data_IF_251409804056
#
_entry.id   IF_251409804056
#
_cell.length_a   1.000
_cell.length_b   1.000
_cell.length_c   1.000
_cell.angle_alpha   90.00
_cell.angle_beta   90.00
_cell.angle_gamma   90.00
#
_symmetry.space_group_name_H-M   'P 1'
#
loop_
_entity.id
_entity.type
_entity.pdbx_description
1 polymer ?
#
# COMPACT_ATOMS: atom_id res chain seq x y z
N UNK A 1 -4.07 0.83 -26.27
CA UNK A 1 -5.72 1.28 -26.60
C UNK A 1 -6.08 1.61 -25.87
N UNK A 2 -7.09 2.27 -26.11
CA UNK A 2 -7.92 2.34 -24.54
C UNK A 2 -9.33 2.05 -24.80
N UNK A 3 -9.87 1.90 -23.53
CA UNK A 3 -11.21 1.30 -23.39
C UNK A 3 -12.01 2.14 -22.41
N UNK A 4 -13.45 2.27 -23.08
CA UNK A 4 -14.36 3.25 -22.39
C UNK A 4 -14.96 2.18 -20.96
N UNK A 5 -15.00 3.51 -20.15
CA UNK A 5 -15.37 3.34 -18.44
C UNK A 5 -16.89 3.50 -18.54
N UNK A 6 -18.12 2.29 -18.35
CA UNK A 6 -19.00 3.42 -17.81
C UNK A 6 -18.87 3.49 -16.45
N UNK A 7 -19.31 5.08 -16.14
CA UNK A 7 -19.21 6.27 -15.01
C UNK A 7 -20.34 7.08 -15.29
N UNK A 8 -20.94 7.62 -14.26
CA UNK A 8 -21.86 8.20 -14.77
C UNK A 8 -21.56 9.51 -14.79
N UNK A 9 -22.27 10.87 -15.63
CA UNK A 9 -21.68 11.98 -16.16
C UNK A 9 -20.82 12.98 -15.18
N UNK A 10 -19.58 13.78 -15.80
CA UNK A 10 -19.01 14.08 -14.44
C UNK A 10 -19.67 15.09 -14.05
N UNK A 11 -20.40 15.70 -14.14
CA UNK A 11 -21.09 16.53 -13.00
C UNK A 11 -21.96 15.60 -12.34
N UNK A 12 -22.56 14.58 -12.05
CA UNK A 12 -23.57 13.65 -11.37
C UNK A 12 -22.69 12.89 -10.44
N UNK A 13 -21.54 12.47 -10.97
CA UNK A 13 -20.79 11.75 -9.81
C UNK A 13 -20.09 12.90 -8.96
N UNK A 14 -19.31 14.08 -9.27
CA UNK A 14 -19.19 15.22 -8.65
C UNK A 14 -20.29 15.57 -7.71
N UNK A 15 -21.38 15.91 -7.97
CA UNK A 15 -22.61 16.12 -7.08
C UNK A 15 -22.52 15.31 -5.79
N UNK A 16 -22.42 14.06 -6.36
CA UNK A 16 -22.66 12.75 -4.85
C UNK A 16 -21.50 12.84 -4.34
N UNK A 17 -20.30 13.13 -4.81
CA UNK A 17 -19.03 13.76 -4.30
C UNK A 17 -18.89 14.33 -2.94
N UNK A 18 -19.40 15.56 -3.60
CA UNK A 18 -19.28 16.92 -2.94
C UNK A 18 -20.70 16.74 -1.81
N UNK A 19 -21.76 16.30 -2.14
CA UNK A 19 -22.58 15.79 -0.89
C UNK A 19 -22.56 14.45 0.25
N UNK A 20 -21.70 13.45 -0.33
CA UNK A 20 -21.09 12.66 1.30
C UNK A 20 -19.76 13.42 1.24
N UNK A 21 -18.46 14.63 1.29
CA UNK A 21 -18.44 14.95 1.51
C UNK A 21 -18.64 15.94 2.87
N UNK A 22 -19.89 16.66 2.05
CA UNK A 22 -20.33 17.52 3.03
C UNK A 22 -21.07 16.87 4.64
N UNK A 23 -21.19 16.26 4.26
CA UNK A 23 -22.28 15.16 4.89
C UNK A 23 -21.30 14.57 5.74
N UNK A 24 -20.26 14.20 5.92
CA UNK A 24 -19.47 13.48 6.34
C UNK A 24 -18.50 14.48 7.01
N UNK A 25 -18.25 16.00 7.06
CA UNK A 25 -17.29 17.13 6.99
C UNK A 25 -18.08 17.37 8.42
N UNK A 26 -19.69 17.66 8.26
CA UNK A 26 -20.75 17.99 9.30
C UNK A 26 -20.24 16.54 10.84
N UNK A 27 -20.05 15.73 10.44
CA UNK A 27 -19.83 14.62 11.63
C UNK A 27 -18.44 14.24 12.17
N UNK A 28 -17.70 15.03 12.16
CA UNK A 28 -16.35 15.30 11.88
C UNK A 28 -15.84 13.71 11.32
N UNK A 29 -15.60 13.46 10.45
CA UNK A 29 -15.44 12.37 9.50
C UNK A 29 -14.56 12.86 8.34
N UNK A 30 -14.61 14.28 7.88
CA UNK A 30 -13.88 14.99 7.28
C UNK A 30 -12.71 14.75 6.43
N UNK A 31 -11.65 13.96 6.65
CA UNK A 31 -10.96 13.25 6.43
C UNK A 31 -10.76 12.41 5.11
N UNK A 32 -12.14 11.52 5.42
CA UNK A 32 -12.33 10.37 4.23
C UNK A 32 -13.06 10.64 3.45
N UNK A 33 -13.56 11.91 2.91
CA UNK A 33 -14.14 12.57 1.93
C UNK A 33 -13.98 13.77 1.92
N UNK A 34 -12.98 14.59 1.13
CA UNK A 34 -13.42 16.09 1.17
C UNK A 34 -13.01 16.16 0.02
N UNK A 35 -13.53 18.01 -0.47
CA UNK A 35 -13.52 18.68 -1.53
C UNK A 35 -12.42 20.16 -1.15
N UNK A 36 -11.47 20.12 -1.99
CA UNK A 36 -10.48 21.36 -1.90
C UNK A 36 -10.36 21.78 -3.12
N UNK A 37 -9.81 23.41 -3.74
CA UNK A 37 -9.53 23.76 -4.57
C UNK A 37 -8.73 22.62 -5.94
N UNK A 38 -8.45 21.88 -5.56
CA UNK A 38 -7.49 20.77 -6.21
C UNK A 38 -8.71 19.32 -6.94
N UNK A 39 -9.84 19.74 -6.05
CA UNK A 39 -11.23 18.85 -6.51
C UNK A 39 -11.33 18.01 -5.38
N UNK A 40 -11.70 16.74 -5.45
CA UNK A 40 -12.47 15.88 -4.57
C UNK A 40 -11.36 14.79 -3.97
N UNK A 41 -11.29 14.15 -2.78
CA UNK A 41 -10.68 13.46 -2.25
C UNK A 41 -10.85 12.33 -1.86
N UNK A 42 -10.22 10.97 -1.73
CA UNK A 42 -11.11 10.04 -0.43
C UNK A 42 -9.92 9.15 0.10
N UNK A 43 -10.02 9.12 1.05
CA UNK A 43 -8.44 8.65 1.75
C UNK A 43 -9.10 7.30 2.75
N UNK A 44 -8.87 6.40 2.51
CA UNK A 44 -9.19 4.81 3.22
C UNK A 44 -8.26 4.00 3.60
N UNK A 45 -7.59 3.92 4.86
CA UNK A 45 -6.69 3.04 4.59
C UNK A 45 -6.50 1.35 4.34
N UNK A 46 -8.42 0.91 4.06
CA UNK A 46 -8.19 -0.43 4.03
C UNK A 46 -8.26 -0.46 2.12
N UNK A 47 -9.34 0.33 1.65
CA UNK A 47 -9.82 0.49 0.42
C UNK A 47 -8.95 1.35 -0.38
N UNK A 48 -7.79 2.09 0.27
CA UNK A 48 -7.19 2.93 -1.31
C UNK A 48 -7.17 4.55 -1.15
N UNK A 49 -6.89 5.03 -2.04
CA UNK A 49 -7.27 6.32 -2.40
C UNK A 49 -7.96 6.90 -3.78
N UNK A 50 -8.39 7.68 -4.21
CA UNK A 50 -8.74 8.48 -5.18
C UNK A 50 -9.33 10.00 -4.92
N UNK A 51 -8.77 10.82 -6.31
CA UNK A 51 -8.83 12.02 -6.61
C UNK A 51 -9.61 11.93 -7.69
N UNK A 52 -10.74 13.20 -7.41
CA UNK A 52 -11.58 13.53 -8.56
C UNK A 52 -11.17 15.08 -8.80
N UNK A 53 -11.05 15.56 -10.48
CA UNK A 53 -11.11 16.74 -10.61
C UNK A 53 -11.50 17.27 -11.83
N UNK A 54 -12.40 18.30 -11.80
CA UNK A 54 -13.17 18.57 -13.06
C UNK A 54 -12.31 19.77 -13.98
N UNK A 55 -11.93 20.23 -14.97
CA UNK A 55 -11.63 21.24 -16.05
C UNK A 55 -12.21 21.48 -16.72
N UNK A 56 -11.95 22.82 -17.44
CA UNK A 56 -13.09 23.32 -18.56
C UNK A 56 -12.93 22.52 -19.76
N UNK A 57 -14.19 23.09 -20.52
CA UNK A 57 -14.47 21.99 -21.79
C UNK A 57 -14.98 20.51 -21.18
N UNK A 58 -15.34 20.26 -20.32
CA UNK A 58 -16.37 19.20 -20.20
C UNK A 58 -15.45 18.29 -19.95
N UNK A 59 -14.11 18.57 -19.71
CA UNK A 59 -13.19 17.24 -19.00
C UNK A 59 -13.13 17.50 -17.68
N UNK A 60 -12.66 15.73 -17.17
CA UNK A 60 -12.60 15.81 -16.05
C UNK A 60 -11.13 14.32 -16.13
N UNK A 61 -11.19 14.25 -14.89
CA UNK A 61 -10.05 12.90 -14.57
C UNK A 61 -10.40 12.84 -13.09
N UNK A 62 -10.04 10.95 -12.72
CA UNK A 62 -10.28 10.32 -11.91
C UNK A 62 -9.53 9.54 -11.87
N UNK A 63 -8.57 9.64 -10.69
CA UNK A 63 -7.26 8.41 -10.83
C UNK A 63 -7.11 8.23 -9.26
N UNK A 64 -6.66 6.73 -8.85
CA UNK A 64 -6.22 6.55 -7.81
C UNK A 64 -5.57 5.31 -7.09
N UNK A 65 -5.53 4.51 -6.47
CA UNK A 65 -5.06 3.17 -6.25
C UNK A 65 -5.57 2.36 -4.64
N UNK A 66 -5.58 0.97 -5.03
CA UNK A 66 -5.97 0.38 -3.77
C UNK A 66 -5.01 0.50 -3.16
N UNK A 67 -5.14 -0.01 -1.53
CA UNK A 67 -4.41 -0.08 -0.28
C UNK A 67 -3.30 -0.48 -0.49
N UNK A 68 -3.70 -1.97 -1.66
CA UNK A 68 -2.74 -3.27 -1.57
C UNK A 68 -2.11 -3.29 -2.81
N UNK A 69 -2.43 -2.18 -3.84
CA UNK A 69 -1.95 -1.58 -5.19
C UNK A 69 -0.82 -2.55 -5.40
N UNK A 70 0.33 -2.18 -4.63
CA UNK A 70 1.62 -2.14 -4.65
C UNK A 70 2.27 -3.85 -4.37
N UNK A 71 1.48 -4.68 -3.87
CA UNK A 71 1.56 -6.03 -3.53
C UNK A 71 1.30 -7.16 -4.48
N UNK A 72 0.39 -6.83 -5.22
CA UNK A 72 -0.85 -7.55 -5.55
C UNK A 72 -0.24 -7.61 -7.52
N UNK A 73 0.42 -6.20 -7.85
CA UNK A 73 0.45 -6.04 -8.98
C UNK A 73 1.81 -6.11 -10.04
N UNK A 74 1.83 -7.23 -11.12
CA UNK A 74 2.65 -7.02 -12.13
C UNK A 74 2.31 -5.73 -13.17
N UNK A 75 3.53 -4.89 -13.50
CA UNK A 75 3.06 -3.56 -14.53
C UNK A 75 2.88 -4.44 -15.61
N UNK A 76 1.47 -4.61 -15.98
CA UNK A 76 0.73 -4.83 -17.21
C UNK A 76 0.70 -4.03 -17.93
N UNK A 77 0.56 -2.67 -17.69
CA UNK A 77 0.92 -1.70 -18.44
C UNK A 77 0.49 -0.82 -18.00
N UNK A 78 2.07 0.64 -18.07
CA UNK A 78 1.36 2.22 -17.54
C UNK A 78 0.34 2.78 -17.98
N UNK A 79 -0.96 3.42 -16.70
CA UNK A 79 -1.59 3.63 -16.66
C UNK A 79 -2.10 5.04 -17.93
N UNK A 80 -0.96 6.00 -17.65
CA UNK A 80 -0.24 6.85 -18.90
C UNK A 80 -0.53 6.75 -19.69
N UNK A 81 0.12 5.35 -20.26
CA UNK A 81 -0.09 5.30 -21.34
C UNK A 81 -0.87 5.74 -22.97
N UNK A 82 -0.81 6.73 -23.65
CA UNK A 82 -1.49 7.20 -24.59
C UNK A 82 -3.07 8.53 -23.94
N UNK A 83 -2.58 8.42 -22.83
CA UNK A 83 -3.67 9.27 -22.15
C UNK A 83 -3.29 10.90 -22.28
N UNK A 84 -4.20 11.76 -22.33
CA UNK A 84 -4.26 13.09 -23.16
C UNK A 84 -3.43 13.91 -22.57
N UNK A 85 -2.48 14.52 -22.99
CA UNK A 85 -1.52 15.92 -22.74
C UNK A 85 -2.18 17.30 -21.63
N UNK A 86 -3.26 17.31 -21.70
CA UNK A 86 -4.25 18.24 -21.26
C UNK A 86 -4.10 17.69 -19.36
N UNK A 87 -3.72 16.53 -18.98
CA UNK A 87 -3.73 15.67 -17.80
C UNK A 87 -3.19 16.09 -16.74
N UNK A 88 -3.33 16.31 -15.47
CA UNK A 88 -2.81 16.90 -14.42
C UNK A 88 -1.12 16.29 -14.20
N UNK A 89 -0.53 16.21 -15.85
CA UNK A 89 0.99 15.12 -15.68
C UNK A 89 2.17 15.21 -14.41
N UNK A 90 1.96 16.88 -13.84
CA UNK A 90 2.39 17.21 -12.28
C UNK A 90 2.29 16.39 -11.24
N UNK A 91 1.03 15.91 -11.35
CA UNK A 91 0.85 14.91 -10.65
C UNK A 91 0.63 13.28 -10.45
N UNK A 92 0.16 13.08 -11.31
CA UNK A 92 -0.05 12.00 -12.30
C UNK A 92 1.71 11.39 -12.22
N UNK A 93 2.80 11.82 -12.96
CA UNK A 93 4.12 11.46 -13.40
C UNK A 93 4.55 10.49 -11.98
N UNK A 94 4.88 11.37 -10.47
CA UNK A 94 5.34 11.09 -9.51
C UNK A 94 4.86 9.85 -9.00
N UNK A 95 3.03 9.73 -9.64
CA UNK A 95 2.78 8.74 -8.97
C UNK A 95 2.57 7.47 -9.84
N UNK A 96 2.98 7.55 -10.91
CA UNK A 96 3.36 6.55 -11.56
C UNK A 96 4.63 6.15 -11.83
N UNK A 97 5.04 6.97 -11.17
CA UNK A 97 6.89 6.67 -11.36
C UNK A 97 7.40 5.98 -9.79
N UNK A 98 6.52 6.21 -9.14
CA UNK A 98 6.53 5.83 -7.73
C UNK A 98 5.63 4.40 -7.49
N UNK A 99 5.08 3.75 -8.55
CA UNK A 99 4.05 2.76 -8.55
C UNK A 99 2.84 2.60 -7.71
N UNK A 100 2.55 4.07 -7.68
CA UNK A 100 1.07 4.49 -6.76
C UNK A 100 0.11 4.67 -7.25
N UNK A 101 0.31 4.53 -8.54
CA UNK A 101 -0.89 5.03 -9.32
C UNK A 101 -1.59 3.82 -10.06
N UNK A 102 -2.95 2.95 -9.35
CA UNK A 102 -3.48 1.67 -10.25
C UNK A 102 -4.38 1.90 -11.25
N UNK A 103 -5.34 3.36 -10.93
CA UNK A 103 -6.18 3.89 -12.49
C UNK A 103 -6.05 5.09 -12.84
N UNK A 104 -6.18 5.88 -13.80
CA UNK A 104 -6.40 6.84 -14.30
C UNK A 104 -7.72 6.88 -15.31
N UNK A 105 -8.45 7.55 -15.29
CA UNK A 105 -9.79 7.60 -15.97
C UNK A 105 -9.87 9.07 -16.40
N UNK A 106 -10.62 9.11 -17.95
CA UNK A 106 -10.54 10.27 -18.09
C UNK A 106 -11.64 11.10 -18.94
N UNK A 107 -12.51 12.02 -18.58
CA UNK A 107 -13.69 12.62 -19.66
C UNK A 107 -12.98 13.06 -20.57
N UNK A 108 -13.47 13.04 -21.99
CA UNK A 108 -13.27 14.52 -22.85
C UNK A 108 -14.51 13.61 -24.26
N UNK A 109 -15.12 14.72 -24.93
CA UNK A 109 -16.34 14.38 -25.60
C UNK A 109 -17.05 13.26 -25.11
N UNK A 110 -17.60 13.72 -24.74
CA UNK A 110 -18.85 12.79 -23.63
C UNK A 110 -18.65 11.45 -23.21
N UNK A 111 -17.37 10.60 -22.78
CA UNK A 111 -17.28 9.61 -22.58
C UNK A 111 -15.84 9.22 -21.63
N UNK A 112 -16.03 8.26 -21.11
CA UNK A 112 -14.60 8.43 -19.89
C UNK A 112 -14.18 7.06 -20.74
N UNK A 113 -12.78 7.63 -20.70
CA UNK A 113 -11.77 6.64 -21.27
C UNK A 113 -10.94 6.71 -20.36
N UNK A 114 -10.22 5.41 -20.29
CA UNK A 114 -8.71 4.54 -19.78
C UNK A 114 -7.96 3.81 -20.65
N UNK A 115 -6.58 3.66 -20.01
CA UNK A 115 -5.93 2.62 -20.39
C UNK A 115 -6.47 1.34 -20.59
N UNK A 116 -5.89 0.37 -21.74
CA UNK A 116 -6.24 -1.05 -22.08
C UNK A 116 -5.41 -1.68 -20.93
N UNK A 117 -6.38 -2.43 -19.82
CA UNK A 117 -5.31 -3.50 -19.00
C UNK A 117 -5.57 -4.73 -20.18
N UNK A 118 -4.36 -5.78 -19.80
CA UNK A 118 -3.88 -6.94 -20.36
C UNK A 118 -4.52 -7.82 -19.97
N UNK A 119 -5.19 -7.67 -18.44
CA UNK A 119 -5.47 -8.94 -17.50
C UNK A 119 -6.78 -8.44 -17.21
N UNK A 120 -7.92 -9.18 -17.04
CA UNK A 120 -8.76 -8.69 -16.12
C UNK A 120 -8.53 -8.34 -14.71
N UNK A 121 -7.94 -7.49 -14.05
CA UNK A 121 -7.00 -6.82 -13.22
C UNK A 121 -7.82 -5.93 -12.71
N UNK A 122 -9.02 -6.01 -11.12
CA UNK A 122 -9.65 -5.43 -10.43
C UNK A 122 -8.90 -4.10 -10.11
N UNK A 123 -8.90 -2.94 -10.32
CA UNK A 123 -8.23 -2.14 -10.35
C UNK A 123 -8.93 -0.78 -9.12
N UNK A 124 -9.60 -1.84 -8.18
CA UNK A 124 -9.89 -1.59 -7.12
C UNK A 124 -11.05 -0.58 -7.37
N UNK A 125 -11.18 0.30 -8.32
CA UNK A 125 -11.78 1.67 -8.73
C UNK A 125 -13.67 1.16 -8.35
N UNK A 126 -13.93 0.61 -8.73
CA UNK A 126 -15.82 0.13 -8.34
C UNK A 126 -15.99 -0.26 -7.06
N UNK A 127 -14.99 -0.65 -6.23
CA UNK A 127 -15.67 -0.76 -4.59
C UNK A 127 -15.09 0.58 -4.04
N UNK A 128 -13.97 1.09 -4.46
CA UNK A 128 -13.20 2.79 -3.70
C UNK A 128 -14.69 3.73 -4.52
N UNK A 129 -15.20 3.20 -4.90
CA UNK A 129 -15.93 4.61 -5.89
C UNK A 129 -17.60 3.95 -5.55
N UNK A 130 -17.73 2.93 -5.15
CA UNK A 130 -19.01 2.47 -5.05
C UNK A 130 -19.94 3.03 -4.27
N UNK A 131 -20.22 4.30 -3.47
CA UNK A 131 -20.84 4.89 -2.85
C UNK A 131 -21.57 6.21 -3.94
N UNK A 132 -20.80 6.49 -4.51
CA UNK A 132 -20.82 6.80 -6.05
C UNK A 132 -21.71 6.76 -7.40
N UNK A 133 -21.62 5.41 -7.85
CA UNK A 133 -21.67 5.07 -9.32
C UNK A 133 -23.36 5.00 -9.34
N UNK A 134 -23.93 4.95 -8.31
CA UNK A 134 -25.58 4.94 -8.78
C UNK A 134 -25.95 5.91 -7.33
N UNK A 135 -27.39 6.25 -7.69
CA UNK A 135 -28.15 6.75 -6.89
C UNK A 135 -28.72 6.14 -5.63
N UNK A 136 -29.03 5.02 -5.65
CA UNK A 136 -29.46 3.95 -4.41
C UNK A 136 -27.81 4.06 -3.67
N UNK A 137 -26.79 3.80 -4.25
CA UNK A 137 -25.45 3.95 -3.27
C UNK A 137 -25.07 4.78 -2.96
N UNK A 138 -25.52 5.93 -3.19
CA UNK A 138 -24.87 7.82 -2.60
C UNK A 138 -25.83 7.91 -1.40
N UNK A 139 -27.39 7.31 -1.31
CA UNK A 139 -28.76 7.34 -0.73
C UNK A 139 -28.23 6.34 0.69
N UNK A 140 -27.90 5.10 0.12
CA UNK A 140 -27.21 4.22 1.67
C UNK A 140 -26.44 4.58 1.91
N UNK A 141 -25.18 5.25 1.41
CA UNK A 141 -23.62 5.62 1.68
C UNK A 141 -24.28 7.07 3.26
N UNK A 142 -25.15 8.27 2.36
CA UNK A 142 -25.89 9.07 3.29
C UNK A 142 -26.62 8.50 4.29
N UNK A 143 -27.44 7.07 4.33
CA UNK A 143 -27.84 6.56 5.93
C UNK A 143 -27.24 6.06 6.60
N UNK A 144 -26.01 5.24 5.95
CA UNK A 144 -25.07 4.78 6.67
C UNK A 144 -23.77 6.10 7.83
N UNK A 145 -24.21 7.07 7.99
CA UNK A 145 -23.60 8.04 8.48
C UNK A 145 -23.56 8.29 10.03
N UNK A 146 -25.45 7.68 10.30
CA UNK A 146 -25.60 7.38 11.17
C UNK A 146 -25.99 6.52 11.97
N UNK A 147 -26.32 6.15 13.29
CA UNK A 147 -26.43 4.66 14.19
C UNK A 147 -27.66 4.17 13.55
N UNK A 148 -27.68 3.23 13.59
CA UNK A 148 -29.13 2.50 13.43
C UNK A 148 -30.21 2.64 14.08
N UNK A 149 -30.37 3.26 15.31
CA UNK A 149 -31.32 3.64 16.09
C UNK A 149 -32.06 5.08 15.25
N UNK A 150 -31.52 5.34 13.95
CA UNK A 150 -31.87 6.92 14.35
C UNK A 150 -33.13 6.30 12.52
N UNK A 151 -32.94 5.12 12.06
CA UNK A 151 -33.34 4.44 10.96
C UNK A 151 -34.73 4.75 9.91
N UNK A 152 -35.86 5.48 10.49
CA UNK A 152 -37.32 5.42 10.13
C UNK A 152 -37.07 6.65 9.47
N UNK A 153 -37.36 6.84 7.47
CA UNK A 153 -37.56 8.10 7.10
C UNK A 153 -36.35 8.34 6.52
N UNK A 154 -35.22 8.19 6.86
CA UNK A 154 -33.67 9.02 6.26
C UNK A 154 -33.73 8.38 4.98
N UNK A 155 -33.78 7.42 4.40
CA UNK A 155 -33.81 6.74 2.94
C UNK A 155 -34.55 8.09 2.04
N UNK A 156 -35.41 8.56 2.69
CA UNK A 156 -35.79 9.46 1.64
C UNK A 156 -35.72 10.65 1.61
N UNK A 157 -35.04 11.56 3.20
CA UNK A 157 -34.20 12.48 3.61
C UNK A 157 -32.77 12.65 3.09
N UNK A 158 -32.45 11.55 2.93
CA UNK A 158 -30.70 11.43 2.01
C UNK A 158 -31.49 11.93 0.23
N UNK A 159 -32.16 11.20 -0.18
CA UNK A 159 -32.53 11.10 -1.26
C UNK A 159 -32.96 12.86 -1.88
N UNK A 160 -33.63 13.36 -0.95
CA UNK A 160 -33.89 14.56 -0.78
C UNK A 160 -32.83 15.82 -0.77
N UNK A 161 -31.79 15.27 0.02
CA UNK A 161 -30.96 15.73 0.00
C UNK A 161 -29.80 15.62 -1.26
N UNK A 162 -29.69 14.48 -2.10
CA UNK A 162 -29.28 14.72 -2.81
C UNK A 162 -29.61 15.17 -3.96
N UNK A 163 -30.88 15.19 -4.09
CA UNK A 163 -31.98 15.81 -5.41
C UNK A 163 -31.39 17.07 -5.21
N UNK A 164 -31.92 18.07 -4.14
CA UNK A 164 -31.28 19.35 -3.56
C UNK A 164 -29.47 19.90 -3.71
N UNK A 165 -28.79 18.42 -4.07
CA UNK A 165 -27.50 19.42 -4.25
C UNK A 165 -27.61 18.93 -5.89
N UNK A 166 -27.60 18.03 -6.51
CA UNK A 166 -28.37 17.92 -7.87
C UNK A 166 -28.93 19.42 -8.44
N UNK A 167 -29.44 20.10 -8.57
CA UNK A 167 -30.00 21.14 -8.34
C UNK A 167 -29.29 22.64 -8.02
N UNK A 168 -28.21 22.12 -6.92
CA UNK A 168 -26.90 22.97 -6.25
C UNK A 168 -28.41 24.12 -5.35
N UNK A 169 -29.23 23.43 -4.79
CA UNK A 169 -30.35 24.40 -3.60
C UNK A 169 -29.72 23.66 -2.22
N UNK A 170 -28.84 22.82 -2.12
CA UNK A 170 -28.64 22.57 -0.53
C UNK A 170 -28.36 23.78 0.57
N UNK A 171 -29.19 23.47 1.83
CA UNK A 171 -29.23 24.58 2.79
C UNK A 171 -29.37 24.32 3.93
N UNK A 172 -29.52 24.47 4.71
CA UNK A 172 -28.63 24.25 6.52
C UNK A 172 -30.61 23.33 6.47
N UNK A 173 -31.52 23.48 6.37
CA UNK A 173 -32.68 22.52 6.42
C UNK A 173 -32.42 21.25 5.59
N UNK A 174 -31.82 20.96 4.84
CA UNK A 174 -31.55 19.62 4.17
C UNK A 174 -30.22 18.90 5.50
N UNK A 175 -29.26 19.53 5.68
CA UNK A 175 -28.31 18.61 6.39
C UNK A 175 -29.17 18.61 8.05
N UNK A 176 -29.94 19.37 8.72
CA UNK A 176 -30.75 19.27 9.86
C UNK A 176 -31.58 18.41 9.83
N UNK A 177 -32.18 18.12 8.70
CA UNK A 177 -33.47 16.55 8.58
C UNK A 177 -32.75 15.82 8.64
N UNK A 178 -31.34 15.44 7.80
CA UNK A 178 -30.27 14.62 8.07
C UNK A 178 -29.58 14.01 8.89
N UNK A 179 -29.36 15.17 9.69
CA UNK A 179 -28.00 14.41 10.89
C UNK A 179 -28.53 15.32 12.22
N UNK A 180 -29.43 15.90 12.13
CA UNK A 180 -30.22 16.10 13.57
C UNK A 180 -29.46 17.47 14.44
N UNK A 181 -29.54 17.78 15.57
CA UNK A 181 -28.99 18.90 16.64
C UNK A 181 -27.60 18.19 16.49
N UNK A 182 -27.00 17.13 16.72
CA UNK A 182 -25.58 17.36 17.45
C UNK A 182 -24.10 17.28 16.90
N UNK A 183 -24.72 18.10 15.49
CA UNK A 183 -23.21 18.06 14.39
C UNK A 183 -23.45 19.41 14.07
N UNK A 184 -21.80 19.33 13.47
CA UNK A 184 -21.58 21.02 12.94
C UNK A 184 -22.18 21.24 11.68
N UNK A 185 -23.15 21.83 11.39
CA UNK A 185 -23.83 22.06 10.21
C UNK A 185 -23.44 23.26 9.15
N UNK A 186 -22.33 24.22 10.00
CA UNK A 186 -21.55 25.31 9.76
C UNK A 186 -20.57 24.54 8.56
N UNK A 187 -20.10 24.15 9.64
CA UNK A 187 -19.10 23.26 8.20
C UNK A 187 -19.14 22.49 7.27
N UNK A 188 -20.72 21.57 7.43
CA UNK A 188 -21.32 20.82 6.34
C UNK A 188 -22.08 21.98 5.12
N UNK A 189 -22.41 22.82 5.47
CA UNK A 189 -22.44 23.80 4.48
C UNK A 189 -21.28 24.70 3.83
N UNK A 190 -20.20 25.04 4.54
CA UNK A 190 -19.11 25.55 4.84
C UNK A 190 -18.47 24.34 3.03
N UNK A 191 -18.55 23.18 3.48
CA UNK A 191 -17.72 22.37 2.45
C UNK A 191 -18.89 21.85 1.26
N UNK A 192 -20.31 21.91 1.55
CA UNK A 192 -21.17 21.91 0.24
C UNK A 192 -20.55 23.06 -0.35
N UNK A 193 -20.58 24.60 -0.16
CA UNK A 193 -19.88 25.62 -0.63
C UNK A 193 -19.47 25.36 -1.45
N UNK A 194 -17.81 24.90 -0.89
CA UNK A 194 -16.54 24.22 -1.51
C UNK A 194 -17.31 23.28 -2.72
N UNK A 195 -18.02 22.52 -2.44
CA UNK A 195 -18.29 21.37 -3.56
C UNK A 195 -19.56 22.12 -4.39
N UNK A 196 -19.45 23.34 -4.76
CA UNK A 196 -20.73 24.02 -5.47
C UNK A 196 -22.09 23.30 -5.96
N UNK A 197 -22.68 23.27 -4.58
CA UNK A 197 -23.63 22.55 -4.22
C UNK A 197 -25.00 23.31 -3.76
N UNK A 198 -24.47 24.41 -3.23
CA UNK A 198 -25.31 25.57 -2.92
C UNK A 198 -25.49 26.59 -3.70
N UNK A 199 -26.65 27.46 -3.60
CA UNK A 199 -27.25 28.51 -4.27
C UNK A 199 -26.02 29.28 -4.49
N UNK A 200 -25.89 29.72 -5.90
CA UNK A 200 -25.08 30.77 -6.26
C UNK A 200 -23.08 30.28 -6.18
N UNK A 201 -22.99 29.53 -5.55
CA UNK A 201 -21.24 28.59 -5.65
C UNK A 201 -21.46 28.01 -7.20
N UNK A 202 -20.37 27.41 -7.20
CA UNK A 202 -19.45 26.57 -8.54
C UNK A 202 -18.28 25.64 -7.92
N UNK A 203 -18.70 24.44 -8.75
CA UNK A 203 -17.67 23.07 -8.52
C UNK A 203 -15.71 24.25 -8.76
N UNK A 204 -15.18 23.78 -8.10
CA UNK A 204 -13.81 24.17 -8.53
C UNK A 204 -13.05 23.55 -9.63
N UNK A 205 -12.48 24.08 -10.47
CA UNK A 205 -11.87 23.50 -11.24
C UNK A 205 -10.21 23.53 -11.52
N UNK A 206 -9.48 22.83 -11.87
CA UNK A 206 -8.09 23.07 -11.90
C UNK A 206 -8.01 23.11 -13.15
N UNK A 207 -6.58 24.07 -13.72
CA UNK A 207 -6.43 24.17 -14.98
C UNK A 207 -5.81 22.85 -15.60
N UNK A 208 -5.59 22.65 -17.10
CA UNK A 208 -5.15 21.66 -17.60
C UNK A 208 -3.78 21.81 -17.51
N UNK A 209 -3.30 20.29 -17.22
CA UNK A 209 -1.67 20.30 -17.33
C UNK A 209 -1.25 20.08 -18.41
N UNK A 210 0.19 19.64 -18.21
CA UNK A 210 1.03 19.57 -19.39
C UNK A 210 1.68 18.50 -19.14
N UNK A 211 2.11 17.22 -20.42
CA UNK A 211 2.59 16.46 -20.74
C UNK A 211 4.35 16.69 -20.95
N UNK A 212 4.74 16.19 -19.96
CA UNK A 212 6.31 16.18 -20.13
C UNK A 212 7.03 15.45 -21.36
N UNK A 213 7.98 16.47 -21.86
CA UNK A 213 8.54 15.43 -22.99
C UNK A 213 8.98 14.21 -23.06
N UNK A 214 9.39 13.87 -22.17
CA UNK A 214 10.05 12.60 -21.82
C UNK A 214 9.40 12.25 -20.20
N UNK A 215 9.38 10.80 -20.35
CA UNK A 215 8.91 10.83 -18.53
C UNK A 215 9.46 9.17 -18.42
N UNK A 216 9.82 8.94 -17.06
CA UNK A 216 10.35 7.72 -16.89
C UNK A 216 9.37 6.85 -16.37
N UNK A 217 9.19 5.39 -17.51
CA UNK A 217 8.50 4.59 -17.73
C UNK A 217 8.74 3.11 -16.46
N UNK A 218 8.21 2.98 -15.51
CA UNK A 218 8.44 1.75 -14.89
C UNK A 218 8.31 0.90 -15.76
N UNK A 219 8.84 -0.62 -15.37
CA UNK A 219 8.62 -1.55 -15.97
C UNK A 219 8.46 -3.09 -15.09
N UNK A 220 8.76 -2.48 -14.47
CA UNK A 220 8.79 -3.89 -13.04
C UNK A 220 8.16 -3.21 -11.87
N UNK A 221 6.85 -3.58 -11.11
CA UNK A 221 6.36 -2.97 -9.62
C UNK A 221 7.48 -3.65 -8.82
N UNK A 222 7.22 -2.83 -7.69
CA UNK A 222 7.97 -2.77 -6.49
C UNK A 222 8.21 -4.75 -6.58
N UNK A 223 6.99 -5.12 -6.30
CA UNK A 223 7.09 -6.68 -5.91
C UNK A 223 7.56 -7.94 -7.22
N UNK A 224 7.66 -7.18 -8.73
CA UNK A 224 8.13 -7.58 -9.58
C UNK A 224 10.07 -7.66 -9.19
N UNK A 225 10.51 -6.26 -9.19
CA UNK A 225 12.08 -6.00 -8.58
C UNK A 225 12.18 -6.77 -7.58
N UNK A 226 11.40 -7.18 -6.30
CA UNK A 226 12.01 -7.87 -4.84
C UNK A 226 12.12 -9.58 -6.01
N UNK A 227 10.94 -9.93 -6.46
CA UNK A 227 10.76 -11.54 -6.72
C UNK A 227 12.22 -11.52 -7.55
N UNK A 228 12.51 -10.39 -8.70
CA UNK A 228 14.04 -10.33 -9.79
C UNK A 228 14.59 -10.79 -8.48
N UNK A 229 15.01 -10.17 -7.35
CA UNK A 229 16.21 -9.66 -6.78
C UNK A 229 16.12 -11.36 -6.01
N UNK A 230 15.06 -12.11 -5.41
CA UNK A 230 15.04 -13.16 -5.02
C UNK A 230 15.32 -14.44 -5.77
N UNK A 231 14.53 -14.50 -7.19
CA UNK A 231 15.01 -15.40 -8.39
C UNK A 231 16.18 -15.53 -8.06
N UNK A 232 17.37 -14.61 -8.70
CA UNK A 232 19.00 -14.42 -8.74
C UNK A 232 18.92 -14.72 -7.34
N UNK A 233 18.75 -14.89 -6.39
CA UNK A 233 19.44 -15.16 -4.73
C UNK A 233 19.23 -16.67 -4.59
N UNK A 234 18.35 -17.42 -5.39
CA UNK A 234 18.03 -19.02 -5.34
C UNK A 234 19.40 -19.50 -6.23
N UNK A 235 19.32 -18.89 -6.63
CA UNK A 235 20.38 -19.60 -8.12
C UNK A 235 21.83 -18.60 -7.96
N UNK A 236 22.49 -17.65 -6.79
CA UNK A 236 23.11 -17.31 -6.07
C UNK A 236 23.78 -18.88 -5.45
N UNK A 237 25.44 -18.74 -5.54
CA UNK A 237 26.37 -19.84 -4.87
C UNK A 237 27.07 -18.75 -4.06
N UNK A 238 26.76 -18.98 -2.38
CA UNK A 238 27.12 -18.40 -1.20
C UNK A 238 29.00 -18.20 -1.50
N UNK A 239 29.04 -17.17 -1.03
CA UNK A 239 30.29 -16.67 -1.30
C UNK A 239 31.17 -17.15 0.21
N UNK A 240 32.66 -17.80 -0.35
CA UNK A 240 33.41 -18.01 0.59
C UNK A 240 33.93 -17.18 1.79
N UNK A 241 33.18 -17.33 3.17
CA UNK A 241 33.67 -16.19 3.55
C UNK A 241 34.69 -16.90 5.14
N UNK A 242 35.63 -16.08 5.70
CA UNK A 242 35.79 -16.88 7.40
C UNK A 242 34.63 -16.81 8.14
N UNK A 243 34.92 -18.16 9.23
CA UNK A 243 33.52 -18.27 9.91
C UNK A 243 33.67 -17.34 10.99
N UNK A 244 32.42 -17.08 11.33
CA UNK A 244 32.44 -15.64 12.46
C UNK A 244 33.16 -16.32 13.89
N UNK A 245 33.24 -15.33 14.55
CA UNK A 245 34.07 -15.65 15.96
C UNK A 245 32.65 -16.73 16.84
N UNK A 246 33.38 -17.39 17.60
CA UNK A 246 32.73 -18.29 18.76
C UNK A 246 32.41 -16.70 19.91
N UNK A 247 30.99 -16.32 19.85
CA UNK A 247 30.69 -15.33 21.29
C UNK A 247 29.71 -15.55 21.69
N UNK A 248 29.79 -15.86 22.90
CA UNK A 248 28.89 -14.59 24.07
C UNK A 248 27.37 -15.18 23.64
N UNK A 249 26.95 -14.31 22.46
CA UNK A 249 25.67 -13.95 21.79
C UNK A 249 25.19 -15.55 21.43
N UNK A 250 25.98 -16.33 21.26
CA UNK A 250 25.54 -17.92 20.24
C UNK A 250 25.30 -18.82 21.23
N UNK A 251 26.22 -18.57 23.10
CA UNK A 251 25.67 -19.29 23.20
C UNK A 251 24.39 -18.95 24.25
N UNK A 252 24.16 -17.87 24.60
CA UNK A 252 22.74 -17.16 24.84
C UNK A 252 21.18 -17.91 24.00
N UNK A 253 22.20 -17.53 22.57
CA UNK A 253 20.76 -17.86 21.84
C UNK A 253 20.61 -19.63 22.02
N UNK A 254 21.81 -20.62 21.81
CA UNK A 254 21.82 -22.00 21.98
C UNK A 254 21.15 -22.15 22.96
N UNK A 255 21.69 -21.93 24.06
CA UNK A 255 21.13 -22.20 25.67
C UNK A 255 19.52 -22.13 25.85
N UNK A 256 19.28 -20.84 25.36
CA UNK A 256 17.84 -20.47 25.27
C UNK A 256 16.98 -21.51 23.99
N UNK A 257 17.52 -22.32 22.77
CA UNK A 257 16.63 -22.72 22.27
C UNK A 257 16.33 -23.86 22.65
N UNK A 258 17.90 -24.37 23.70
CA UNK A 258 17.84 -25.81 24.20
C UNK A 258 16.88 -25.61 25.23
N UNK A 259 16.73 -24.94 26.23
CA UNK A 259 15.80 -24.83 27.58
C UNK A 259 13.83 -24.67 26.90
N UNK A 260 13.94 -24.15 25.69
CA UNK A 260 13.18 -24.61 24.90
C UNK A 260 12.30 -25.36 24.11
N UNK A 261 13.42 -26.63 24.25
CA UNK A 261 13.16 -27.56 23.30
C UNK A 261 11.44 -28.19 24.04
N UNK A 262 11.01 -28.61 22.66
CA UNK A 262 9.43 -28.99 23.28
C UNK A 262 9.32 -30.20 23.70
N UNK A 263 10.64 -31.47 23.41
CA UNK A 263 10.39 -32.44 24.05
C UNK A 263 11.09 -32.36 25.44
N UNK A 264 11.73 -31.22 25.81
CA UNK A 264 12.65 -31.29 26.78
C UNK A 264 14.20 -32.48 26.70
N UNK A 265 14.56 -32.58 25.43
CA UNK A 265 15.82 -33.16 25.52
C UNK A 265 16.74 -32.05 24.93
N UNK A 266 16.41 -30.95 24.76
CA UNK A 266 17.34 -30.15 24.33
C UNK A 266 17.14 -30.05 22.69
N UNK A 267 17.07 -30.96 21.51
CA UNK A 267 16.01 -30.39 20.86
C UNK A 267 15.25 -30.00 20.18
N UNK A 268 15.99 -28.61 19.74
CA UNK A 268 15.38 -27.69 19.09
C UNK A 268 15.66 -26.83 17.58
N UNK A 269 14.74 -26.62 17.10
CA UNK A 269 15.48 -25.56 15.71
C UNK A 269 15.21 -24.06 15.11
N UNK A 270 15.78 -23.48 14.79
CA UNK A 270 15.55 -22.12 15.04
C UNK A 270 15.82 -21.93 13.07
N UNK A 271 14.78 -21.20 12.37
CA UNK A 271 15.52 -20.68 10.95
C UNK A 271 14.73 -19.27 10.95
N UNK A 272 15.61 -18.78 11.01
CA UNK A 272 15.60 -16.88 11.38
C UNK A 272 16.25 -16.22 9.94
N UNK A 273 15.45 -15.45 9.73
CA UNK A 273 15.63 -14.35 8.31
C UNK A 273 16.04 -13.05 9.59
N UNK A 274 16.97 -12.37 9.10
CA UNK A 274 17.31 -10.54 10.17
C UNK A 274 17.85 -9.84 8.72
N UNK A 275 17.51 -8.82 8.60
CA UNK A 275 18.36 -7.53 8.05
C UNK A 275 18.56 -5.90 8.75
N UNK A 276 18.51 -5.34 8.67
CA UNK A 276 18.86 -3.71 8.97
C UNK A 276 17.46 -3.74 9.91
N UNK A 277 16.50 -3.85 9.65
CA UNK A 277 15.32 -3.46 9.96
C UNK A 277 14.17 -4.59 10.22
N UNK A 278 13.96 -5.68 9.55
CA UNK A 278 12.99 -7.13 9.82
C UNK A 278 13.72 -8.00 10.35
N UNK A 279 12.59 -8.34 10.99
CA UNK A 279 13.01 -10.24 11.30
C UNK A 279 11.65 -10.73 10.84
N UNK A 280 12.22 -12.05 10.52
CA UNK A 280 11.20 -13.38 10.35
C UNK A 280 12.03 -14.68 10.86
N UNK A 281 11.04 -15.56 11.50
CA UNK A 281 11.50 -17.11 11.89
C UNK A 281 10.48 -17.51 11.33
N UNK A 282 10.74 -19.06 11.13
CA UNK A 282 9.92 -19.73 10.02
C UNK A 282 9.84 -20.89 11.37
N UNK A 283 8.89 -22.03 11.30
CA UNK A 283 8.96 -23.43 12.11
C UNK A 283 10.24 -23.95 11.48
N UNK A 284 11.18 -24.50 12.14
CA UNK A 284 11.82 -25.86 12.10
C UNK A 284 11.27 -27.31 12.19
N UNK A 285 12.00 -28.27 12.07
CA UNK A 285 11.01 -29.61 12.58
C UNK A 285 11.02 -29.70 14.42
N UNK A 286 11.72 -28.73 14.61
CA UNK A 286 11.59 -28.40 16.38
C UNK A 286 11.44 -27.02 17.00
N UNK A 287 10.29 -26.36 16.54
CA UNK A 287 10.07 -25.17 16.80
C UNK A 287 10.32 -24.75 18.58
N UNK A 288 10.73 -23.62 18.72
CA UNK A 288 10.72 -23.48 20.25
C UNK A 288 9.35 -23.42 20.84
N UNK A 289 9.41 -24.10 22.01
CA UNK A 289 7.68 -24.09 22.87
C UNK A 289 8.08 -22.68 23.58
N UNK A 290 6.22 -22.21 23.74
CA UNK A 290 6.10 -21.69 24.74
C UNK A 290 6.00 -21.90 26.02
N UNK A 291 6.06 -20.74 26.58
CA UNK A 291 5.91 -21.45 28.65
C UNK A 291 4.63 -20.94 29.01
N UNK A 292 4.20 -21.88 29.90
CA UNK A 292 2.72 -21.69 30.62
C UNK A 292 2.54 -20.66 31.65
N UNK A 293 1.84 -19.77 31.05
CA UNK A 293 1.76 -18.29 31.42
C UNK A 293 2.42 -17.42 31.18
N UNK A 294 3.62 -17.74 29.64
CA UNK A 294 3.97 -16.36 29.16
C UNK A 294 3.17 -15.53 28.70
N UNK A 295 3.16 -14.41 28.27
CA UNK A 295 2.45 -13.05 27.71
C UNK A 295 2.29 -13.53 26.19
N UNK A 296 1.27 -13.56 25.53
CA UNK A 296 1.44 -13.27 24.14
C UNK A 296 2.71 -13.01 23.99
N UNK A 297 3.66 -13.70 22.61
CA UNK A 297 4.84 -13.15 21.95
C UNK A 297 6.02 -12.07 22.52
N UNK A 298 5.92 -12.92 23.98
CA UNK A 298 7.15 -13.23 24.74
C UNK A 298 8.39 -13.51 24.42
N UNK A 299 8.33 -15.06 23.77
CA UNK A 299 9.13 -15.96 23.42
C UNK A 299 9.72 -15.15 21.92
N UNK A 300 8.67 -14.89 20.94
CA UNK A 300 8.89 -14.15 20.12
C UNK A 300 10.13 -12.66 19.79
N UNK A 301 9.85 -12.01 21.40
CA UNK A 301 10.46 -10.60 21.30
C UNK A 301 11.84 -10.72 22.03
N UNK A 302 11.81 -11.90 22.31
CA UNK A 302 13.36 -12.66 23.07
C UNK A 302 14.29 -13.28 22.31
N UNK A 303 13.76 -14.02 21.34
CA UNK A 303 14.33 -14.74 20.28
C UNK A 303 14.73 -13.38 18.72
N UNK A 304 13.80 -12.44 18.96
CA UNK A 304 14.14 -11.44 17.95
C UNK A 304 15.55 -10.57 18.80
N UNK A 305 15.42 -10.19 19.87
CA UNK A 305 16.40 -9.86 20.94
C UNK A 305 17.62 -10.77 20.46
N UNK A 306 17.96 -12.08 21.08
CA UNK A 306 19.05 -13.05 21.14
C UNK A 306 19.14 -13.07 19.75
N UNK A 307 18.78 -13.30 18.33
CA UNK A 307 19.08 -13.07 16.85
C UNK A 307 19.68 -12.03 16.42
N UNK A 308 19.12 -10.51 17.00
CA UNK A 308 19.45 -9.51 16.67
C UNK A 308 21.19 -8.98 17.35
N UNK A 309 21.01 -9.64 18.68
CA UNK A 309 22.13 -9.70 19.11
C UNK A 309 23.50 -10.41 18.50
N UNK A 310 23.55 -11.75 18.75
CA UNK A 310 23.84 -12.38 17.81
C UNK A 310 25.08 -11.80 15.81
N UNK A 311 23.53 -11.29 15.47
CA UNK A 311 23.92 -10.93 14.34
C UNK A 311 24.93 -9.36 14.93
N UNK A 312 24.29 -8.89 15.43
CA UNK A 312 25.66 -7.82 15.67
C UNK A 312 26.89 -7.81 16.20
N UNK A 313 27.22 -9.11 16.68
CA UNK A 313 28.54 -9.25 17.54
C UNK A 313 28.87 -10.43 16.23
N UNK A 314 28.64 -10.65 15.55
CA UNK A 314 28.88 -11.33 14.60
C UNK A 314 29.14 -10.68 13.03
N UNK A 315 29.09 -9.16 12.91
CA UNK A 315 29.05 -8.20 11.90
C UNK A 315 30.57 -8.19 11.93
N UNK A 316 31.29 -8.22 10.17
CA UNK A 316 32.21 -7.74 10.35
C UNK A 316 32.38 -6.64 9.05
N UNK A 317 33.09 -5.31 9.28
CA UNK A 317 32.67 -4.72 8.37
C UNK A 317 33.49 -4.74 6.84
N UNK A 318 33.96 -5.67 6.49
CA UNK A 318 34.61 -6.15 5.40
C UNK A 318 33.61 -7.23 4.55
N UNK A 319 32.95 -8.27 5.57
CA UNK A 319 32.27 -9.43 5.01
C UNK A 319 30.63 -8.93 5.34
N UNK A 320 30.11 -7.57 5.99
CA UNK A 320 29.15 -8.09 6.34
C UNK A 320 28.20 -8.89 7.37
N UNK A 321 27.27 -8.53 7.21
CA UNK A 321 26.35 -9.47 8.28
C UNK A 321 25.92 -10.28 7.51
N UNK A 322 25.41 -12.10 7.95
CA UNK A 322 24.77 -12.86 7.22
C UNK A 322 22.83 -12.48 7.22
N UNK A 323 22.16 -12.81 6.66
CA UNK A 323 20.91 -12.37 5.99
C UNK A 323 19.78 -13.40 6.63
N UNK A 324 20.25 -14.79 6.74
CA UNK A 324 19.94 -15.89 6.75
C UNK A 324 20.58 -17.11 8.27
N UNK A 325 19.85 -17.82 9.01
CA UNK A 325 20.67 -18.03 10.59
C UNK A 325 19.82 -19.51 10.27
N UNK A 326 19.98 -20.86 10.13
CA UNK A 326 19.39 -21.70 10.83
C UNK A 326 20.31 -22.32 12.48
N UNK A 327 19.85 -22.59 13.22
CA UNK A 327 20.27 -23.08 14.49
C UNK A 327 19.89 -24.22 15.02
N UNK A 328 20.43 -25.91 14.91
CA UNK A 328 19.64 -26.81 15.09
C UNK A 328 20.45 -27.22 16.30
N UNK A 329 19.76 -27.54 17.59
CA UNK A 329 20.13 -28.15 19.10
C UNK A 329 20.06 -29.37 19.52
N UNK A 330 20.89 -30.03 20.47
CA UNK A 330 20.41 -31.16 21.40
C UNK A 330 21.05 -30.77 22.62
N UNK A 331 20.98 -31.36 23.46
CA UNK A 331 21.52 -31.25 24.70
C UNK A 331 22.47 -31.40 25.02
N UNK A 332 23.43 -31.23 24.39
CA UNK A 332 24.99 -31.24 24.74
C UNK A 332 25.85 -30.84 23.47
N UNK A 333 25.10 -30.37 22.09
CA UNK A 333 25.62 -30.25 20.58
C UNK A 333 24.49 -29.52 19.98
N UNK A 334 25.21 -28.30 18.92
CA UNK A 334 24.39 -27.64 18.27
C UNK A 334 25.48 -27.50 17.02
N UNK A 335 24.64 -26.90 15.75
CA UNK A 335 24.73 -26.73 14.48
C UNK A 335 24.32 -25.52 14.20
N UNK A 336 24.99 -24.62 13.47
CA UNK A 336 24.93 -23.46 13.19
C UNK A 336 24.85 -23.47 11.64
N UNK A 337 24.38 -22.99 10.86
CA UNK A 337 24.01 -22.40 9.48
C UNK A 337 23.99 -20.59 9.05
N UNK A 338 24.73 -20.16 8.49
CA UNK A 338 24.52 -18.80 8.03
C UNK A 338 24.93 -18.46 6.62
N UNK A 339 23.76 -17.74 6.06
CA UNK A 339 23.96 -17.75 4.63
C UNK A 339 23.65 -16.19 4.29
N UNK A 340 24.90 -15.47 3.92
CA UNK A 340 24.85 -14.09 3.37
C UNK A 340 24.20 -13.62 1.87
N UNK A 341 24.33 -14.91 1.20
CA UNK A 341 24.47 -14.12 -0.32
C UNK A 341 23.09 -14.98 -0.97
N UNK A 342 22.60 -16.08 -0.96
CA UNK A 342 22.09 -17.18 -1.25
C UNK A 342 20.88 -17.24 -0.68
N UNK A 343 19.61 -17.45 -1.12
CA UNK A 343 18.69 -17.72 -0.72
C UNK A 343 18.69 -19.64 -0.13
N UNK A 344 18.85 -19.89 1.12
CA UNK A 344 18.95 -21.21 1.63
C UNK A 344 17.55 -22.11 1.31
N UNK A 345 17.75 -22.67 1.03
CA UNK A 345 17.28 -24.25 0.25
C UNK A 345 16.06 -24.82 1.41
N UNK A 346 16.39 -24.49 3.26
CA UNK A 346 15.99 -24.92 4.14
C UNK A 346 14.96 -23.63 4.79
N UNK A 347 15.05 -22.58 3.07
CA UNK A 347 14.38 -21.34 3.71
C UNK A 347 12.99 -21.28 3.04
N UNK A 348 11.75 -21.23 3.56
CA UNK A 348 10.85 -21.54 2.36
C UNK A 348 10.42 -20.38 2.14
N UNK A 349 10.29 -19.97 0.61
CA UNK A 349 9.84 -19.26 -0.27
C UNK A 349 8.34 -19.30 -0.68
N UNK A 350 7.50 -18.74 -0.12
CA UNK A 350 6.07 -18.55 -0.74
C UNK A 350 6.02 -17.49 -1.58
N UNK A 351 6.64 -16.75 -2.57
CA UNK A 351 6.84 -16.00 -3.67
C UNK A 351 6.11 -14.67 -3.02
N UNK A 352 6.10 -14.28 -1.99
CA UNK A 352 4.93 -13.33 -1.45
C UNK A 352 6.06 -12.34 -0.41
N UNK A 353 6.68 -12.84 0.35
CA UNK A 353 7.37 -12.79 1.43
C UNK A 353 8.46 -12.87 1.70
N UNK A 354 9.50 -11.82 1.75
CA UNK A 354 10.91 -12.24 1.12
C UNK A 354 11.97 -10.90 1.96
N UNK A 355 13.26 -11.14 1.80
CA UNK A 355 14.44 -9.93 2.29
C UNK A 355 13.72 -8.50 1.54
N UNK A 356 13.57 -7.54 2.14
CA UNK A 356 12.81 -5.89 1.09
C UNK A 356 13.85 -5.80 0.55
N UNK A 357 14.21 -5.78 -0.89
CA UNK A 357 15.20 -5.11 -1.44
C UNK A 357 15.86 -3.44 -1.23
N UNK A 358 15.42 -2.63 -0.35
CA UNK A 358 15.93 -1.64 0.30
C UNK A 358 16.91 -2.07 1.24
N UNK A 359 16.16 -3.04 2.18
CA UNK A 359 17.52 -3.55 3.31
C UNK A 359 18.35 -4.35 2.78
N UNK A 360 18.36 -5.48 2.09
CA UNK A 360 18.99 -5.69 0.94
C UNK A 360 20.24 -4.83 0.41
N UNK A 361 19.93 -3.37 0.37
CA UNK A 361 20.52 -2.64 -0.66
C UNK A 361 22.01 -2.22 0.33
N UNK A 362 20.94 -1.17 1.59
CA UNK A 362 21.74 -1.29 2.58
C UNK A 362 22.74 -2.35 3.64
N UNK A 363 22.51 -3.38 3.15
CA UNK A 363 23.12 -4.71 3.70
C UNK A 363 24.50 -5.07 3.14
N UNK A 364 23.78 -4.50 1.53
CA UNK A 364 25.10 -5.07 0.72
C UNK A 364 25.61 -3.68 0.37
N UNK A 365 25.36 -2.09 0.56
CA UNK A 365 26.59 -1.44 0.45
C UNK A 365 27.51 -1.22 1.84
N UNK A 366 26.69 -1.94 3.00
CA UNK A 366 27.76 -1.60 3.98
C UNK A 366 28.51 -3.10 3.67
N UNK A 367 29.13 -3.78 2.95
CA UNK A 367 29.90 -4.83 2.56
C UNK A 367 30.86 -4.33 1.48
N UNK A 368 32.18 -4.40 1.82
CA UNK A 368 33.30 -4.30 0.66
C UNK A 368 32.85 -4.68 -0.89
N UNK A 369 33.62 -4.41 -1.57
CA UNK A 369 33.05 -4.56 -2.83
C UNK A 369 33.38 -6.00 -3.52
N UNK A 370 34.49 -6.74 -3.02
CA UNK A 370 34.67 -8.28 -3.52
C UNK A 370 33.36 -9.22 -2.48
N UNK A 371 32.86 -8.81 -1.41
CA UNK A 371 31.77 -9.95 -1.04
C UNK A 371 30.84 -9.44 -1.02
N UNK A 372 30.23 -9.04 -2.40
CA UNK A 372 28.82 -8.25 -2.67
C UNK A 372 28.81 -9.43 -3.61
N UNK A 373 27.73 -10.45 -3.68
CA UNK A 373 26.93 -11.14 -4.74
C UNK A 373 26.86 -10.50 -5.84
N UNK A 374 26.81 -11.46 -7.21
CA UNK A 374 26.68 -10.93 -8.28
C UNK A 374 25.15 -10.56 -8.82
N UNK A 375 24.33 -10.74 -7.81
CA UNK A 375 23.01 -9.98 -7.56
C UNK A 375 22.49 -8.83 -7.09
N UNK A 376 23.78 -8.09 -6.67
CA UNK A 376 23.75 -6.97 -6.06
C UNK A 376 23.74 -6.20 -7.35
N UNK A 377 23.81 -5.73 -8.40
CA UNK A 377 23.54 -4.80 -9.04
C UNK A 377 22.32 -4.71 -9.70
N UNK A 378 21.45 -5.82 -9.39
CA UNK A 378 19.47 -5.98 -9.35
C UNK A 378 18.91 -5.00 -8.28
N UNK A 379 19.36 -4.44 -7.20
CA UNK A 379 19.33 -3.71 -6.17
C UNK A 379 18.70 -2.00 -6.73
N UNK A 380 19.69 -1.80 -7.58
CA UNK A 380 19.52 -0.66 -8.09
C UNK A 380 18.38 -0.31 -8.78
N UNK A 381 17.57 0.96 -8.48
CA UNK A 381 15.70 1.49 -8.56
C UNK A 381 16.09 1.53 -10.17
N UNK A 382 17.35 1.52 -10.96
CA UNK A 382 17.63 1.79 -12.21
C UNK A 382 16.50 0.55 -13.32
N UNK A 383 16.79 -0.33 -12.16
CA UNK A 383 16.67 -1.99 -13.14
C UNK A 383 15.03 -1.88 -13.51
N UNK A 384 14.22 -1.51 -12.59
CA UNK A 384 13.12 -1.44 -12.68
C UNK A 384 12.52 -0.35 -13.37
N UNK A 385 13.10 0.36 -14.60
CA UNK A 385 12.75 1.66 -15.76
C UNK A 385 12.99 1.11 -17.04
N UNK A 386 12.67 1.64 -18.13
CA UNK A 386 12.36 1.48 -19.52
C UNK A 386 14.12 2.30 -19.68
N UNK A 387 14.88 2.05 -20.38
CA UNK A 387 15.79 2.65 -20.60
C UNK A 387 16.27 3.94 -21.06
N UNK A 388 16.36 5.27 -21.10
CA UNK A 388 16.13 6.27 -22.04
C UNK A 388 16.94 6.06 -23.01
N UNK A 389 15.58 6.01 -23.90
CA UNK A 389 16.21 5.97 -25.59
C UNK A 389 16.26 7.39 -25.97
#
# INVERSE_FOLDING_TARGET
MLTDVDLPAPGLLWTRWATLSATMTGIDRGERWSVDERGARRDDPELGWARFALLDGRRAVLYGARADHHTETGLDADPLTGAPDWLPWADLGPLAESDRLGFVIWHENGRWSRVRQQRHYDDGMAGLLAPLLTEEQTVTALRGVLPATELRGLRDIAAELLHAAVRGEVDAEHFEALLGDAVDIGAALAAAARGGIVPGTRPPRIEPGQRPPMRRVRRLSQGEHDRLVWGAMHEATELRRPPPPDTEELGALVHWLQERAPGGDGRCSLLAYADATSFSAQPGEHPPADQPGEERYAGFRRLTELVRALRRAESDPRYGRWLFLRVETSATKFRVERCYDSWPAWWHDDGVSGPWRTNLQEEMEARGRQWRPPWTPLLDPEVAYRPTS
#
